data_IF_492670083024
#
_entry.id   IF_492670083024
#
_cell.length_a   1.000
_cell.length_b   1.000
_cell.length_c   1.000
_cell.angle_alpha   90.00
_cell.angle_beta   90.00
_cell.angle_gamma   90.00
#
_symmetry.space_group_name_H-M   'P 1'
#
loop_
_entity.id
_entity.type
_entity.pdbx_description
1 polymer ?
#
# COMPACT_ATOMS: atom_id res chain seq x y z
N UNK A 1 -65.31 -26.32 50.42
CA UNK A 1 -64.08 -27.45 49.34
C UNK A 1 -63.48 -26.64 48.50
N UNK A 2 -62.29 -25.97 49.19
CA UNK A 2 -60.83 -25.12 48.63
C UNK A 2 -59.61 -26.21 48.49
N UNK A 3 -59.47 -26.46 47.28
CA UNK A 3 -58.52 -27.27 46.89
C UNK A 3 -57.25 -26.20 46.74
N UNK A 4 -56.22 -26.09 47.46
CA UNK A 4 -55.02 -25.00 46.82
C UNK A 4 -54.28 -25.59 45.73
N UNK A 5 -54.04 -24.88 44.95
CA UNK A 5 -52.90 -25.31 43.88
C UNK A 5 -51.71 -25.05 44.31
N UNK A 6 -50.73 -26.11 45.38
CA UNK A 6 -49.50 -25.84 45.22
C UNK A 6 -48.90 -25.78 43.95
N UNK A 7 -48.06 -24.81 43.71
CA UNK A 7 -47.34 -25.00 42.28
C UNK A 7 -45.73 -25.21 42.80
N UNK A 8 -44.91 -26.05 41.97
CA UNK A 8 -43.73 -26.41 42.73
C UNK A 8 -42.69 -25.80 42.64
N UNK A 9 -42.08 -25.47 43.79
CA UNK A 9 -40.97 -24.26 44.04
C UNK A 9 -39.77 -24.63 43.36
N UNK A 10 -39.59 -26.50 43.25
CA UNK A 10 -38.18 -27.04 42.67
C UNK A 10 -38.27 -26.25 41.40
N UNK A 11 -38.76 -25.52 40.20
CA UNK A 11 -38.23 -25.72 38.88
C UNK A 11 -37.70 -24.33 39.09
N UNK A 12 -37.88 -23.62 39.91
CA UNK A 12 -37.14 -22.12 39.53
C UNK A 12 -36.28 -22.12 39.98
N UNK A 13 -35.46 -22.90 41.54
CA UNK A 13 -34.21 -23.34 41.51
C UNK A 13 -33.21 -23.72 40.82
N UNK A 14 -33.82 -24.79 39.71
CA UNK A 14 -32.69 -25.36 38.63
C UNK A 14 -32.17 -24.40 37.48
N UNK A 15 -33.04 -23.78 37.28
CA UNK A 15 -32.99 -22.59 36.38
C UNK A 15 -31.97 -21.24 36.93
N UNK A 16 -32.16 -21.35 38.13
CA UNK A 16 -31.21 -20.23 38.60
C UNK A 16 -29.76 -20.76 38.47
N UNK A 17 -29.77 -21.96 39.24
CA UNK A 17 -28.44 -22.57 39.28
C UNK A 17 -27.52 -22.73 38.14
N UNK A 18 -28.70 -22.99 37.09
CA UNK A 18 -27.83 -23.15 35.23
C UNK A 18 -27.40 -21.95 34.90
N UNK A 19 -28.21 -20.94 35.13
CA UNK A 19 -27.66 -19.55 34.78
C UNK A 19 -26.48 -19.13 35.74
N UNK A 20 -26.13 -19.23 36.89
CA UNK A 20 -24.85 -19.32 38.06
C UNK A 20 -23.89 -19.94 36.92
N UNK A 21 -24.20 -20.98 37.12
CA UNK A 21 -23.20 -22.22 36.23
C UNK A 21 -22.52 -21.64 34.95
N UNK A 22 -23.59 -21.39 34.12
CA UNK A 22 -23.06 -20.80 32.63
C UNK A 22 -22.53 -19.29 33.01
N UNK A 23 -22.51 -18.21 34.11
CA UNK A 23 -22.15 -17.20 34.48
C UNK A 23 -20.39 -17.67 34.83
N UNK A 24 -20.32 -18.42 35.67
CA UNK A 24 -18.65 -18.80 36.34
C UNK A 24 -17.44 -19.44 34.79
N UNK A 25 -18.29 -19.99 34.10
CA UNK A 25 -18.24 -20.36 32.84
C UNK A 25 -17.45 -19.38 32.37
N UNK A 26 -18.39 -18.98 31.44
CA UNK A 26 -18.16 -17.28 31.26
C UNK A 26 -16.82 -16.43 31.76
N UNK A 27 -17.19 -16.24 32.79
CA UNK A 27 -16.23 -15.99 33.60
C UNK A 27 -14.90 -16.30 33.45
N UNK A 28 -14.64 -17.38 33.99
CA UNK A 28 -13.61 -18.60 34.07
C UNK A 28 -12.87 -18.70 32.19
N UNK A 29 -13.88 -18.45 31.14
CA UNK A 29 -12.91 -18.50 30.17
C UNK A 29 -12.43 -17.11 29.53
N UNK A 30 -13.10 -15.63 30.06
CA UNK A 30 -12.73 -14.60 30.13
C UNK A 30 -11.27 -14.58 30.99
N UNK A 31 -11.59 -15.22 31.77
CA UNK A 31 -10.25 -15.54 32.98
C UNK A 31 -9.15 -16.17 32.51
N UNK A 32 -9.26 -17.00 31.60
CA UNK A 32 -7.80 -17.58 30.83
C UNK A 32 -7.72 -16.75 29.92
N UNK A 33 -8.86 -16.30 28.63
CA UNK A 33 -8.38 -15.60 27.73
C UNK A 33 -7.96 -14.58 28.50
N UNK A 34 -8.24 -13.60 28.70
CA UNK A 34 -6.81 -12.62 29.34
C UNK A 34 -5.90 -13.04 30.00
N UNK A 35 -5.77 -14.03 30.89
CA UNK A 35 -4.33 -14.82 31.20
C UNK A 35 -3.42 -15.19 30.06
N UNK A 36 -3.92 -15.66 29.10
CA UNK A 36 -3.78 -16.27 28.06
C UNK A 36 -2.75 -14.88 27.16
N UNK A 37 -3.46 -13.70 27.35
CA UNK A 37 -2.90 -12.60 26.37
C UNK A 37 -2.15 -11.91 27.48
N UNK A 38 -2.30 -11.95 28.98
CA UNK A 38 -1.19 -11.28 29.79
C UNK A 38 0.07 -11.87 30.06
N UNK A 39 -0.50 -13.09 29.97
CA UNK A 39 0.84 -14.22 29.75
C UNK A 39 2.11 -13.94 28.53
N UNK A 40 1.23 -14.19 27.46
CA UNK A 40 1.79 -14.15 25.57
C UNK A 40 1.64 -12.92 25.48
N UNK A 41 2.03 -11.34 26.19
CA UNK A 41 2.29 -10.33 25.91
C UNK A 41 2.84 -10.28 24.19
N UNK A 42 2.47 -9.33 23.43
CA UNK A 42 2.76 -9.49 22.19
C UNK A 42 4.12 -9.24 21.86
N UNK A 43 4.61 -11.12 21.42
CA UNK A 43 6.12 -11.24 21.56
C UNK A 43 6.70 -10.35 20.52
N UNK A 44 7.84 -10.10 20.50
CA UNK A 44 8.82 -9.60 19.67
C UNK A 44 7.98 -9.68 17.73
N UNK A 45 8.16 -10.76 17.84
CA UNK A 45 7.84 -11.44 16.37
C UNK A 45 6.44 -10.75 16.02
N UNK A 46 5.06 -10.44 16.59
CA UNK A 46 3.87 -10.05 16.74
C UNK A 46 3.80 -8.51 16.30
N UNK A 47 4.70 -7.83 17.34
CA UNK A 47 5.10 -6.14 17.09
C UNK A 47 5.51 -6.13 15.97
N UNK A 48 6.71 -7.39 15.22
CA UNK A 48 7.39 -6.89 14.01
C UNK A 48 6.39 -6.69 13.05
N UNK A 49 5.73 -8.05 13.21
CA UNK A 49 4.59 -8.25 11.72
C UNK A 49 3.12 -7.23 11.99
N UNK A 50 3.17 -7.05 12.50
CA UNK A 50 2.48 -5.76 12.91
C UNK A 50 3.23 -4.61 12.63
N UNK A 51 4.32 -4.61 12.34
CA UNK A 51 4.92 -3.32 11.63
C UNK A 51 5.05 -3.68 10.70
N UNK A 52 5.90 -4.73 9.91
CA UNK A 52 5.67 -5.17 8.35
C UNK A 52 4.17 -4.63 7.63
N UNK A 53 3.10 -5.05 8.64
CA UNK A 53 1.53 -4.78 7.82
C UNK A 53 1.71 -3.35 7.72
N UNK A 54 2.11 -2.29 8.30
CA UNK A 54 1.38 -0.97 8.37
C UNK A 54 2.54 -0.45 7.46
N UNK A 55 3.50 -0.98 7.11
CA UNK A 55 4.30 -0.53 6.09
C UNK A 55 4.39 -1.08 4.60
N UNK A 56 3.86 -2.25 4.98
CA UNK A 56 3.00 -2.55 3.80
C UNK A 56 1.91 -1.97 3.20
N UNK A 57 1.10 -1.50 4.13
CA UNK A 57 -0.24 -0.71 3.64
C UNK A 57 0.10 0.44 2.87
N UNK A 58 0.87 1.01 3.63
CA UNK A 58 1.48 2.43 3.78
C UNK A 58 2.36 2.43 1.88
N UNK A 59 2.74 1.97 2.24
CA UNK A 59 3.70 1.89 0.29
C UNK A 59 2.76 1.41 -0.44
N UNK A 60 1.86 0.45 -0.15
CA UNK A 60 1.15 -0.06 -1.48
C UNK A 60 -0.52 1.36 -1.84
N UNK A 61 0.21 2.23 -0.75
CA UNK A 61 -1.64 3.13 -0.66
C UNK A 61 -0.62 4.64 -1.25
N UNK A 62 0.74 4.54 -1.24
CA UNK A 62 1.39 5.42 -1.95
C UNK A 62 1.30 5.69 -3.73
N UNK A 63 0.58 5.17 -4.32
CA UNK A 63 0.62 4.94 -6.23
C UNK A 63 -1.23 4.71 -6.36
N UNK A 64 -2.13 5.36 -6.93
CA UNK A 64 -3.37 4.61 -6.76
C UNK A 64 -3.12 3.40 -8.10
N UNK A 65 -2.29 3.14 -8.85
CA UNK A 65 -1.68 2.14 -9.56
C UNK A 65 -1.40 1.39 -8.63
N UNK A 66 -0.37 1.15 -8.16
CA UNK A 66 0.31 0.33 -7.10
C UNK A 66 -1.18 -0.10 -6.87
N UNK A 67 -1.81 0.08 -5.96
CA UNK A 67 -2.94 -0.54 -5.49
C UNK A 67 -3.90 -0.79 -6.22
N UNK A 68 -3.87 -0.60 -7.36
CA UNK A 68 -4.85 -0.92 -8.20
C UNK A 68 -4.58 -2.54 -8.50
N UNK A 69 -3.31 -2.77 -9.12
CA UNK A 69 -2.21 -4.21 -9.29
C UNK A 69 -2.21 -4.72 -8.06
N UNK A 70 -1.98 -4.06 -7.05
CA UNK A 70 -1.46 -5.27 -5.89
C UNK A 70 -2.15 -5.60 -5.01
N UNK A 71 -3.78 -5.09 -5.37
CA UNK A 71 -4.47 -5.49 -4.08
C UNK A 71 -5.93 -5.19 -4.91
N UNK A 72 -7.07 -6.18 -5.11
CA UNK A 72 -8.19 -6.67 -5.81
C UNK A 72 -9.57 -5.96 -4.73
N UNK A 73 -8.88 -6.02 -3.45
CA UNK A 73 -9.90 -5.97 -2.18
C UNK A 73 -9.09 -5.07 -1.00
N UNK A 74 -8.26 -3.86 -0.94
CA UNK A 74 -7.87 -3.06 -0.48
C UNK A 74 -8.41 -2.97 0.90
N UNK A 75 -9.86 -2.82 0.95
CA UNK A 75 -10.34 -2.41 2.33
C UNK A 75 -10.68 -3.62 3.06
N UNK A 76 -10.17 -4.76 2.58
CA UNK A 76 -9.89 -5.83 3.29
C UNK A 76 -8.68 -5.87 4.20
N UNK A 77 -7.93 -5.25 3.73
CA UNK A 77 -6.51 -4.73 4.40
C UNK A 77 -7.01 -3.24 4.94
N UNK A 78 -7.93 -2.92 5.35
CA UNK A 78 -8.17 -1.37 6.35
C UNK A 78 -7.35 -0.40 5.32
N UNK A 79 -7.25 -0.34 3.93
CA UNK A 79 -6.84 0.43 3.48
C UNK A 79 -8.11 1.62 2.58
N UNK A 80 -8.12 2.36 2.59
CA UNK A 80 -9.22 3.65 2.64
C UNK A 80 -9.03 4.04 0.63
N UNK A 81 -9.46 3.63 -0.10
CA UNK A 81 -9.04 4.15 -1.07
C UNK A 81 -9.03 5.69 -1.18
N UNK A 82 -8.24 6.28 -2.04
CA UNK A 82 -8.27 7.62 -2.01
C UNK A 82 -9.05 8.24 -3.78
N UNK A 83 -9.37 9.27 -4.26
CA UNK A 83 -9.41 9.59 -5.62
C UNK A 83 -8.30 9.13 -5.98
N UNK A 84 -8.33 8.67 -7.41
CA UNK A 84 -7.44 8.08 -8.31
C UNK A 84 -6.35 9.02 -8.80
N UNK A 85 -5.19 9.20 -8.94
CA UNK A 85 -4.21 10.25 -8.90
C UNK A 85 -2.78 9.17 -9.53
N UNK A 86 -2.20 9.86 -10.44
CA UNK A 86 -0.77 9.67 -10.97
C UNK A 86 0.30 10.19 -10.06
N UNK A 87 -0.04 11.05 -9.24
CA UNK A 87 0.50 11.56 -8.22
C UNK A 87 1.83 13.00 -9.28
N UNK A 88 2.35 12.85 -8.36
CA UNK A 88 3.62 13.90 -9.18
C UNK A 88 5.31 13.34 -8.79
N UNK A 89 6.20 13.56 -9.77
CA UNK A 89 7.88 13.34 -9.52
C UNK A 89 8.06 14.84 -8.76
N UNK A 90 8.81 14.22 -7.15
CA UNK A 90 9.07 15.27 -6.43
C UNK A 90 10.30 15.97 -7.27
N UNK A 91 10.66 17.47 -6.74
CA UNK A 91 11.85 17.68 -7.42
C UNK A 91 12.78 17.91 -6.28
N UNK A 92 12.59 17.53 -4.86
CA UNK A 92 13.62 17.47 -3.55
C UNK A 92 13.21 15.75 -3.06
N UNK A 93 14.14 15.37 -2.56
CA UNK A 93 14.08 14.23 -1.05
C UNK A 93 14.20 14.31 0.14
N UNK A 94 13.74 15.31 0.59
CA UNK A 94 13.92 15.60 1.85
C UNK A 94 12.90 15.15 2.92
N UNK A 95 12.18 14.74 2.19
CA UNK A 95 10.71 14.51 2.52
C UNK A 95 11.06 12.59 2.49
N UNK A 96 11.64 12.00 1.45
CA UNK A 96 11.89 10.74 1.04
C UNK A 96 13.05 10.43 2.43
N UNK A 97 13.75 10.86 2.23
CA UNK A 97 14.95 11.29 3.34
C UNK A 97 14.91 10.55 4.69
N UNK A 98 13.60 11.35 5.32
CA UNK A 98 13.65 11.34 6.57
C UNK A 98 12.24 10.43 6.61
N UNK A 99 11.76 10.05 5.84
CA UNK A 99 10.81 8.76 6.00
C UNK A 99 11.56 7.58 6.27
N UNK A 100 12.77 7.43 5.67
CA UNK A 100 13.62 6.16 4.91
C UNK A 100 13.96 6.14 6.58
N UNK A 101 14.97 7.18 7.04
CA UNK A 101 15.33 7.56 8.45
C UNK A 101 14.35 7.03 9.56
N UNK A 102 13.18 7.49 9.86
CA UNK A 102 12.24 7.22 10.55
C UNK A 102 11.80 5.74 10.54
N UNK A 103 12.23 4.87 9.05
CA UNK A 103 11.96 3.29 9.73
C UNK A 103 13.05 2.67 9.84
N UNK A 104 14.12 3.08 8.90
CA UNK A 104 15.52 2.89 9.86
C UNK A 104 15.40 2.82 11.14
N UNK A 105 15.17 3.74 12.24
CA UNK A 105 15.45 3.90 13.76
C UNK A 105 14.06 2.74 14.21
N UNK A 106 12.90 2.79 13.50
CA UNK A 106 11.88 1.96 14.27
C UNK A 106 12.08 0.46 13.86
N UNK A 107 13.19 0.09 12.63
CA UNK A 107 13.22 -1.47 12.52
C UNK A 107 14.70 -1.56 13.45
N UNK A 108 15.96 -0.94 13.52
CA UNK A 108 16.61 -1.01 14.60
C UNK A 108 16.08 -0.94 16.03
N UNK A 109 14.93 -0.79 16.96
CA UNK A 109 14.19 -0.75 17.76
C UNK A 109 14.34 -2.14 18.11
N UNK A 110 13.74 -2.82 17.27
CA UNK A 110 13.45 -4.45 17.70
C UNK A 110 14.57 -5.29 17.96
N UNK A 111 14.38 -6.42 19.23
CA UNK A 111 15.13 -7.18 19.75
C UNK A 111 15.42 -7.82 18.45
N UNK A 112 16.64 -8.44 17.40
CA UNK A 112 16.87 -8.91 16.41
C UNK A 112 16.68 -10.46 16.86
N UNK A 113 17.62 -10.92 18.39
CA UNK A 113 17.26 -11.87 18.83
C UNK A 113 16.40 -12.63 19.12
N UNK A 114 15.16 -11.87 19.34
CA UNK A 114 13.52 -12.56 19.91
C UNK A 114 12.90 -12.34 18.49
N UNK A 115 13.37 -12.27 17.12
CA UNK A 115 12.87 -12.62 15.95
C UNK A 115 12.95 -13.96 15.73
N UNK A 116 11.78 -14.35 15.17
CA UNK A 116 12.22 -15.94 14.01
C UNK A 116 13.05 -15.42 12.70
N UNK A 117 13.74 -16.55 12.47
CA UNK A 117 14.33 -16.85 11.47
C UNK A 117 13.94 -15.57 10.43
N UNK A 118 13.23 -15.90 10.08
CA UNK A 118 12.51 -15.16 8.87
C UNK A 118 11.97 -14.06 8.78
N UNK A 119 11.76 -13.41 9.90
CA UNK A 119 11.67 -12.05 10.60
C UNK A 119 13.02 -11.39 10.82
N UNK A 120 14.18 -11.97 11.17
CA UNK A 120 15.00 -11.79 11.02
C UNK A 120 15.65 -11.44 9.23
N UNK A 121 15.24 -11.90 8.61
CA UNK A 121 15.76 -12.09 7.31
C UNK A 121 14.62 -10.68 6.92
N UNK A 122 13.52 -10.58 7.17
CA UNK A 122 12.61 -9.92 6.97
C UNK A 122 13.05 -8.34 7.21
N UNK A 123 13.75 -7.80 8.43
CA UNK A 123 14.01 -6.79 9.12
C UNK A 123 15.29 -6.68 8.82
N UNK A 124 16.22 -7.61 8.25
CA UNK A 124 17.64 -7.46 7.39
C UNK A 124 17.56 -6.57 5.75
N UNK A 125 16.66 -7.16 5.16
CA UNK A 125 15.78 -7.04 4.34
C UNK A 125 15.34 -5.28 4.26
N UNK A 126 14.74 -4.90 4.88
CA UNK A 126 13.85 -3.96 4.85
C UNK A 126 15.13 -2.90 5.50
N UNK A 127 15.88 -3.04 6.43
CA UNK A 127 16.74 -2.77 6.84
C UNK A 127 17.77 -1.67 5.52
N UNK A 128 18.44 -2.60 4.90
CA UNK A 128 18.63 -2.67 3.41
C UNK A 128 18.50 -1.62 2.76
N UNK A 129 16.77 -1.96 2.43
CA UNK A 129 15.49 -1.03 1.17
C UNK A 129 16.12 0.25 1.71
N UNK A 130 15.46 0.56 3.04
CA UNK A 130 15.45 1.83 3.51
C UNK A 130 16.88 2.50 3.72
N UNK A 131 17.72 1.87 4.04
CA UNK A 131 19.18 2.53 4.09
C UNK A 131 19.96 3.48 2.97
N UNK A 132 19.04 2.12 1.18
CA UNK A 132 19.69 2.01 0.32
C UNK A 132 19.07 3.79 -0.65
N UNK A 133 17.72 3.72 -0.50
CA UNK A 133 16.62 4.68 -0.52
C UNK A 133 16.76 5.79 0.13
N UNK A 134 17.17 5.99 1.17
CA UNK A 134 17.95 7.13 2.06
C UNK A 134 19.28 7.35 0.89
N UNK A 135 20.37 6.63 0.60
CA UNK A 135 21.17 7.12 -0.22
C UNK A 135 21.15 7.54 -1.45
N UNK A 136 20.18 6.83 -1.82
CA UNK A 136 19.57 7.27 -3.53
C UNK A 136 18.79 9.46 -2.96
N UNK A 137 18.97 9.50 -1.94
CA UNK A 137 17.94 10.56 -1.99
C UNK A 137 19.23 12.39 -2.10
N UNK A 138 20.62 11.94 -1.75
CA UNK A 138 21.53 12.63 -2.43
C UNK A 138 21.64 12.54 -3.84
N UNK A 139 21.26 11.44 -4.78
CA UNK A 139 21.54 11.73 -6.19
C UNK A 139 20.20 11.61 -6.74
N UNK A 140 19.11 11.70 -6.30
CA UNK A 140 18.10 11.79 -7.15
C UNK A 140 18.08 12.70 -8.31
N UNK A 141 18.53 13.67 -8.77
CA UNK A 141 18.85 14.05 -9.66
C UNK A 141 19.60 13.23 -11.46
N UNK A 142 20.07 11.75 -10.65
CA UNK A 142 20.94 10.64 -11.77
C UNK A 142 19.25 10.02 -12.10
N UNK A 143 18.36 9.83 -11.60
CA UNK A 143 17.41 9.39 -12.12
C UNK A 143 16.79 9.36 -13.13
N UNK A 144 16.22 8.58 -14.36
CA UNK A 144 15.82 8.52 -15.56
C UNK A 144 14.74 8.06 -15.83
N UNK A 145 13.43 9.15 -15.40
CA UNK A 145 12.16 9.29 -15.32
C UNK A 145 11.49 8.89 -16.68
N UNK A 146 12.23 9.22 -17.89
CA UNK A 146 12.39 9.31 -19.70
C UNK A 146 13.39 8.22 -19.57
N UNK A 147 12.73 7.21 -20.79
CA UNK A 147 14.05 6.51 -21.18
C UNK A 147 13.13 5.64 -22.47
N UNK A 148 14.32 5.09 -23.44
CA UNK A 148 13.64 4.46 -24.66
C UNK A 148 12.74 3.01 -24.10
N UNK A 149 13.27 2.28 -23.08
CA UNK A 149 12.56 1.34 -22.89
C UNK A 149 12.04 1.29 -21.02
N UNK A 150 12.30 1.62 -20.75
CA UNK A 150 11.56 2.02 -19.25
C UNK A 150 11.16 3.21 -18.66
N UNK A 151 11.04 3.99 -19.80
CA UNK A 151 10.46 5.62 -19.39
C UNK A 151 8.63 5.47 -19.05
N UNK A 152 8.84 6.42 -18.17
CA UNK A 152 7.02 6.59 -18.14
C UNK A 152 6.47 7.20 -19.91
N UNK A 153 6.90 7.67 -20.85
CA UNK A 153 6.65 7.57 -21.96
C UNK A 153 5.91 6.45 -22.71
N UNK A 154 6.70 5.36 -22.02
CA UNK A 154 6.68 4.37 -22.64
C UNK A 154 6.01 3.43 -21.49
N UNK A 155 5.67 3.38 -20.53
CA UNK A 155 5.47 2.62 -19.66
C UNK A 155 4.04 2.72 -19.28
N UNK A 156 3.51 4.43 -19.05
CA UNK A 156 1.97 4.87 -18.58
C UNK A 156 1.06 4.71 -19.51
N UNK A 157 1.04 4.26 -21.24
CA UNK A 157 -0.19 4.07 -21.69
C UNK A 157 -0.26 2.34 -21.79
N UNK A 158 1.05 1.55 -21.30
CA UNK A 158 0.62 0.25 -21.25
C UNK A 158 0.36 -0.18 -19.75
N UNK A 159 0.43 0.81 -18.82
CA UNK A 159 -0.44 0.48 -17.49
C UNK A 159 -1.76 1.04 -17.52
N UNK A 160 -2.19 1.93 -18.15
CA UNK A 160 -3.63 2.40 -18.81
C UNK A 160 -4.33 1.30 -19.33
N UNK A 161 -3.99 0.97 -20.60
CA UNK A 161 -4.33 -0.07 -21.69
C UNK A 161 -4.80 -1.47 -21.15
N UNK A 162 -4.19 -1.62 -19.99
CA UNK A 162 -3.89 -3.51 -18.74
C UNK A 162 -5.25 -2.83 -17.76
N UNK A 163 -5.56 -1.53 -17.75
CA UNK A 163 -5.66 -1.32 -16.47
C UNK A 163 -7.38 -2.06 -16.50
N UNK A 164 -7.62 -3.09 -15.18
CA UNK A 164 -8.42 -4.01 -15.47
C UNK A 164 -9.59 -3.44 -14.56
N UNK A 165 -11.05 -3.69 -15.18
CA UNK A 165 -12.45 -2.82 -14.13
C UNK A 165 -13.32 -3.98 -13.72
N UNK A 166 -12.99 -4.75 -12.05
CA UNK A 166 -13.24 -5.01 -11.36
C UNK A 166 -14.46 -4.37 -10.68
N UNK A 167 -14.81 -3.71 -10.65
CA UNK A 167 -16.07 -2.78 -9.92
C UNK A 167 -16.39 -1.65 -10.74
N UNK A 168 -17.34 -0.97 -10.49
CA UNK A 168 -18.26 0.82 -11.25
C UNK A 168 -17.32 1.46 -11.41
N UNK A 169 -16.75 1.76 -9.85
CA UNK A 169 -15.51 2.11 -9.37
C UNK A 169 -14.41 2.38 -9.85
N UNK A 170 -13.86 1.37 -10.67
CA UNK A 170 -12.60 1.44 -11.24
C UNK A 170 -12.83 1.99 -12.21
N UNK A 171 -13.52 2.16 -13.26
CA UNK A 171 -14.23 3.31 -14.27
C UNK A 171 -13.63 4.55 -13.82
N UNK A 172 -14.53 5.16 -13.01
CA UNK A 172 -14.72 6.08 -12.15
C UNK A 172 -12.77 6.80 -11.97
N UNK A 173 -12.30 6.21 -11.45
CA UNK A 173 -10.59 5.85 -10.63
C UNK A 173 -10.12 5.85 -12.26
N UNK A 174 -10.15 5.36 -12.80
CA UNK A 174 -9.58 5.37 -14.15
C UNK A 174 -9.56 6.77 -15.17
N UNK A 175 -11.00 7.27 -15.10
CA UNK A 175 -11.15 8.68 -15.48
C UNK A 175 -10.24 9.33 -14.89
N UNK A 176 -10.70 9.18 -13.61
CA UNK A 176 -9.23 11.10 -12.84
C UNK A 176 -7.92 10.02 -13.02
N UNK A 177 -7.62 8.86 -13.04
CA UNK A 177 -6.29 9.40 -13.59
C UNK A 177 -5.96 9.39 -15.04
N UNK A 178 -6.68 9.83 -16.10
CA UNK A 178 -6.72 10.24 -17.19
C UNK A 178 -6.63 11.83 -17.15
N UNK A 179 -7.02 11.94 -15.52
CA UNK A 179 -7.52 13.56 -16.46
C UNK A 179 -5.88 14.32 -15.32
N UNK A 180 -5.03 13.01 -14.35
CA UNK A 180 -4.03 13.58 -14.25
C UNK A 180 -2.73 13.58 -15.07
N UNK A 181 -2.55 12.92 -16.27
CA UNK A 181 -1.58 12.83 -16.81
C UNK A 181 -1.09 13.79 -17.33
N UNK A 182 -1.55 15.10 -17.47
CA UNK A 182 -1.05 16.18 -17.87
C UNK A 182 -0.11 17.13 -16.83
N UNK A 183 -1.27 17.41 -15.60
CA UNK A 183 -0.07 17.42 -14.42
C UNK A 183 0.78 16.56 -13.72
N UNK A 184 1.30 15.31 -14.40
CA UNK A 184 2.30 14.28 -14.09
C UNK A 184 3.20 14.50 -14.73
N UNK A 185 2.86 14.61 -16.21
CA UNK A 185 4.22 14.87 -17.22
C UNK A 185 4.43 15.91 -16.90
N UNK A 186 3.84 17.52 -16.30
CA UNK A 186 4.31 18.52 -16.16
C UNK A 186 5.28 18.65 -14.90
N UNK A 187 5.33 17.68 -13.75
CA UNK A 187 5.95 17.41 -12.74
C UNK A 187 7.53 16.73 -13.45
N UNK A 188 7.27 15.69 -14.41
CA UNK A 188 8.40 15.09 -15.27
C UNK A 188 9.20 16.44 -15.97
N UNK A 189 8.72 17.13 -16.52
CA UNK A 189 9.07 18.43 -16.75
C UNK A 189 9.75 19.37 -15.67
N UNK A 190 9.29 19.74 -14.85
CA UNK A 190 10.08 20.59 -13.80
C UNK A 190 11.33 19.74 -12.90
N UNK A 191 11.23 18.50 -13.25
CA UNK A 191 12.23 17.45 -12.55
C UNK A 191 13.78 17.39 -13.45
N UNK A 192 13.49 17.30 -14.37
CA UNK A 192 14.31 17.02 -15.96
C UNK A 192 14.71 18.96 -16.44
N UNK A 193 13.98 19.71 -15.89
CA UNK A 193 14.76 21.58 -16.34
C UNK A 193 15.42 21.58 -14.56
N UNK A 194 15.20 20.83 -13.64
CA UNK A 194 16.25 20.95 -12.40
C UNK A 194 17.59 20.01 -12.68
N UNK A 195 17.04 19.04 -13.12
CA UNK A 195 18.01 18.35 -13.33
C UNK A 195 19.44 18.63 -14.49
N UNK A 196 18.64 19.61 -15.51
CA UNK A 196 19.53 20.17 -16.79
C UNK A 196 20.07 21.25 -15.96
N UNK A 197 19.70 22.08 -15.24
CA UNK A 197 20.32 22.77 -14.24
C UNK A 197 21.38 22.56 -13.33
N UNK A 198 21.71 21.35 -12.95
CA UNK A 198 22.66 21.07 -12.60
C UNK A 198 23.16 20.46 -13.12
N UNK A 199 23.20 20.27 -14.20
CA UNK A 199 24.05 19.48 -15.63
C UNK A 199 24.41 18.22 -15.80
N UNK A 200 23.09 17.75 -15.31
CA UNK A 200 22.68 16.23 -15.88
C UNK A 200 21.87 16.32 -17.17
N UNK A 201 22.45 15.49 -18.13
CA UNK A 201 21.65 15.77 -19.43
C UNK A 201 21.98 13.93 -20.33
N UNK A 202 20.64 13.39 -20.72
CA UNK A 202 20.12 12.16 -21.64
C UNK A 202 21.67 12.27 -22.67
N UNK A 203 21.70 10.78 -23.47
CA UNK A 203 22.58 11.87 -24.75
C UNK A 203 21.64 11.83 -25.32
N UNK A 204 22.13 12.42 -26.43
CA UNK A 204 20.92 13.14 -27.62
C UNK A 204 19.94 12.27 -28.52
N UNK A 205 21.11 10.56 -28.81
CA UNK A 205 20.37 9.19 -29.08
C UNK A 205 18.95 9.04 -28.18
N UNK A 206 19.11 9.31 -26.99
CA UNK A 206 18.60 8.58 -26.30
C UNK A 206 17.05 9.63 -26.07
N UNK A 207 17.79 10.91 -26.14
CA UNK A 207 16.58 11.81 -26.31
C UNK A 207 15.85 11.78 -27.97
N UNK A 208 16.39 11.51 -28.81
CA UNK A 208 16.05 11.08 -30.28
C UNK A 208 14.92 10.01 -30.33
N UNK A 209 14.91 8.75 -29.76
CA UNK A 209 14.08 8.00 -29.60
C UNK A 209 13.25 8.31 -28.37
N UNK A 210 13.28 8.89 -27.35
CA UNK A 210 11.99 9.23 -26.42
C UNK A 210 11.14 10.25 -27.29
N UNK A 211 11.43 11.67 -27.95
CA UNK A 211 11.08 12.47 -29.12
C UNK A 211 10.03 11.31 -30.34
N UNK A 212 10.92 10.44 -30.68
CA UNK A 212 9.75 9.36 -31.66
C UNK A 212 9.16 8.92 -31.65
N UNK A 213 9.44 8.27 -29.97
CA UNK A 213 7.91 7.29 -29.51
C UNK A 213 7.02 8.16 -29.05
N UNK A 214 6.81 9.38 -28.64
CA UNK A 214 5.99 10.73 -28.54
C UNK A 214 5.10 10.80 -29.45
N UNK A 215 6.12 11.42 -30.03
CA UNK A 215 5.42 11.71 -31.72
C UNK A 215 4.79 10.41 -32.30
N UNK A 216 5.44 9.53 -31.79
CA UNK A 216 4.14 8.37 -33.14
C UNK A 216 3.06 7.94 -32.07
N UNK A 217 3.20 8.28 -30.49
CA UNK A 217 2.20 8.25 -29.68
C UNK A 217 0.91 9.15 -30.08
N UNK A 218 1.12 9.90 -30.44
CA UNK A 218 -0.03 11.32 -30.09
C UNK A 218 0.08 11.32 -32.19
N UNK A 219 0.43 10.74 -32.77
CA UNK A 219 0.38 11.49 -34.18
C UNK A 219 -0.94 11.20 -35.22
N UNK A 220 -1.79 9.82 -34.46
CA UNK A 220 -3.51 9.46 -35.03
C UNK A 220 -3.87 9.04 -33.68
N UNK A 221 -4.90 9.86 -32.93
CA UNK A 221 -5.53 9.32 -31.97
C UNK A 221 -6.52 8.15 -32.23
N UNK A 222 -7.19 8.26 -33.53
CA UNK A 222 -7.81 7.49 -34.09
C UNK A 222 -7.32 5.70 -34.15
N UNK A 223 -6.06 5.91 -34.67
CA UNK A 223 -5.33 4.22 -34.67
C UNK A 223 -4.14 4.38 -33.43
N UNK A 224 -4.67 4.82 -32.50
CA UNK A 224 -3.92 4.57 -31.18
C UNK A 224 -4.83 3.08 -30.02
N UNK A 225 -3.77 2.53 -30.34
CA UNK A 225 -3.60 1.05 -29.72
C UNK A 225 -4.65 1.37 -27.84
N UNK A 226 -4.50 2.35 -27.33
CA UNK A 226 -5.43 2.70 -26.19
C UNK A 226 -6.42 2.44 -26.61
N UNK A 227 -7.06 3.31 -27.62
CA UNK A 227 -8.52 3.60 -28.27
C UNK A 227 -9.16 1.66 -27.94
N UNK A 228 -8.14 1.03 -28.99
CA UNK A 228 -9.00 0.08 -29.33
C UNK A 228 -9.01 -1.33 -28.09
N UNK A 229 -8.06 -1.14 -26.95
CA UNK A 229 -8.21 -1.76 -25.81
C UNK A 229 -9.42 -1.57 -25.14
N UNK A 230 -9.71 0.10 -25.05
CA UNK A 230 -10.52 0.35 -23.88
C UNK A 230 -12.07 0.15 -25.12
N UNK A 231 -12.17 0.07 -25.87
CA UNK A 231 -13.24 -0.21 -26.90
C UNK A 231 -13.71 -2.08 -26.41
N UNK A 232 -12.55 -2.69 -26.25
CA UNK A 232 -12.64 -3.90 -25.99
C UNK A 232 -12.79 -4.01 -24.21
N UNK A 233 -13.10 -2.73 -23.53
CA UNK A 233 -13.12 -3.87 -21.91
C UNK A 233 -14.94 -3.58 -21.61
#
# INVERSE_FOLDING_TARGET
>A
MQEGLSMPFKILKKKSSFFIACGLIFTFIIGIAAGYFSAHGITENGKFEAFTQEVFRNEVSGSSLTLHYSLAHPEKQGIRRKAASLGTIPTDMQNTYKVCQQYEDKLKAFRYSHLSTENQMTLDSMLLYYHTEKSLSDNYLLQEPLGPSLGIQAQLPVLLAEYAFYEDRDISDYLNLLTTIRPYFQSIIKFEQKKSQAGFFMSDATLDRILAQCSAFIRNPDENYMLDIFRTK
#
